data_IF_021978581197
#
_entry.id   IF_021978581197
#
_cell.length_a   1.000
_cell.length_b   1.000
_cell.length_c   1.000
_cell.angle_alpha   90.00
_cell.angle_beta   90.00
_cell.angle_gamma   90.00
#
_symmetry.space_group_name_H-M   'P 1'
#
loop_
_entity.id
_entity.type
_entity.pdbx_description
1 polymer ?
#
# COMPACT_ATOMS: atom_id res chain seq x y z
N UNK A 1 -35.84 -32.06 -30.19
CA UNK A 1 -35.57 -30.41 -29.69
C UNK A 1 -34.81 -31.08 -28.31
N UNK A 2 -33.37 -31.19 -28.81
CA UNK A 2 -32.57 -30.37 -28.79
C UNK A 2 -31.44 -30.05 -27.70
N UNK A 3 -30.80 -31.13 -27.42
CA UNK A 3 -29.37 -30.97 -26.68
C UNK A 3 -28.76 -29.83 -26.72
N UNK A 4 -28.33 -29.47 -27.95
CA UNK A 4 -27.56 -28.77 -28.65
C UNK A 4 -27.75 -27.30 -27.89
N UNK A 5 -29.21 -26.73 -27.87
CA UNK A 5 -29.90 -25.60 -28.12
C UNK A 5 -29.39 -24.59 -26.00
N UNK A 6 -29.52 -25.87 -25.44
CA UNK A 6 -28.77 -26.00 -23.95
C UNK A 6 -27.60 -25.56 -23.53
N UNK A 7 -26.87 -26.06 -24.45
CA UNK A 7 -25.19 -25.89 -24.41
C UNK A 7 -25.07 -24.22 -24.88
N UNK A 8 -25.44 -24.67 -26.45
CA UNK A 8 -25.70 -22.73 -27.01
C UNK A 8 -25.86 -21.52 -26.43
N UNK A 9 -27.02 -21.80 -25.33
CA UNK A 9 -27.41 -20.45 -24.27
C UNK A 9 -26.10 -20.26 -23.54
N UNK A 10 -25.62 -21.57 -23.03
CA UNK A 10 -24.38 -21.62 -21.92
C UNK A 10 -23.25 -21.13 -22.29
N UNK A 11 -22.90 -21.09 -23.22
CA UNK A 11 -21.77 -21.14 -24.24
C UNK A 11 -22.01 -19.12 -24.68
N UNK A 12 -23.12 -18.81 -24.95
CA UNK A 12 -24.00 -17.59 -24.83
C UNK A 12 -23.56 -17.04 -23.68
N UNK A 13 -23.77 -16.94 -22.69
CA UNK A 13 -23.79 -16.28 -21.18
C UNK A 13 -22.10 -16.45 -20.93
N UNK A 14 -21.23 -17.32 -21.26
CA UNK A 14 -19.87 -16.91 -20.56
C UNK A 14 -18.82 -15.54 -21.42
N UNK A 15 -19.35 -15.98 -22.87
CA UNK A 15 -18.82 -15.03 -24.03
C UNK A 15 -19.63 -13.63 -24.13
N UNK A 16 -20.79 -13.71 -23.57
CA UNK A 16 -21.61 -12.06 -23.54
C UNK A 16 -21.44 -11.65 -21.91
N UNK A 17 -20.67 -11.94 -21.00
CA UNK A 17 -20.17 -11.44 -19.53
C UNK A 17 -21.48 -11.76 -18.78
N UNK A 18 -22.34 -12.34 -18.97
CA UNK A 18 -23.93 -12.11 -18.07
C UNK A 18 -23.18 -13.18 -17.19
N UNK A 19 -22.29 -14.30 -16.94
CA UNK A 19 -22.24 -14.89 -16.22
C UNK A 19 -21.45 -14.55 -15.16
N UNK A 20 -20.69 -12.98 -15.10
CA UNK A 20 -19.77 -12.69 -14.84
C UNK A 20 -20.00 -11.28 -13.94
N UNK A 21 -21.83 -11.28 -14.58
CA UNK A 21 -22.54 -9.99 -13.39
C UNK A 21 -23.10 -10.36 -12.48
N UNK A 22 -21.86 -10.98 -11.45
CA UNK A 22 -22.23 -10.89 -10.21
C UNK A 22 -22.21 -9.44 -9.69
N UNK A 23 -23.26 -8.62 -9.63
CA UNK A 23 -22.75 -7.87 -8.45
C UNK A 23 -21.72 -8.33 -7.75
N UNK A 24 -20.75 -7.54 -7.04
CA UNK A 24 -19.91 -7.90 -6.16
C UNK A 24 -20.36 -7.79 -4.59
N UNK A 25 -21.33 -8.73 -4.54
CA UNK A 25 -21.95 -9.24 -3.07
C UNK A 25 -19.89 -8.59 -1.88
N UNK A 26 -20.55 -7.52 -1.36
CA UNK A 26 -19.36 -7.45 -0.57
C UNK A 26 -18.73 -8.70 -0.07
N UNK A 27 -17.77 -8.93 -0.21
CA UNK A 27 -16.89 -10.25 0.49
C UNK A 27 -16.87 -9.63 2.14
N UNK A 28 -17.64 -10.36 2.71
CA UNK A 28 -18.08 -10.08 4.42
C UNK A 28 -16.77 -10.50 4.97
N UNK A 29 -15.91 -9.93 5.42
CA UNK A 29 -14.81 -10.59 6.31
C UNK A 29 -15.27 -11.18 7.60
N UNK A 30 -14.70 -12.75 7.89
CA UNK A 30 -14.82 -13.78 9.05
C UNK A 30 -14.15 -12.89 10.26
N UNK A 31 -13.46 -12.51 10.07
CA UNK A 31 -12.65 -12.08 11.12
C UNK A 31 -11.68 -10.61 11.14
N UNK A 32 -11.95 -9.90 11.71
CA UNK A 32 -11.27 -8.42 11.80
C UNK A 32 -10.37 -8.36 12.85
N UNK A 33 -9.06 -8.18 12.59
CA UNK A 33 -8.24 -7.15 13.65
C UNK A 33 -8.22 -5.81 13.42
N UNK A 34 -8.41 -5.26 14.68
CA UNK A 34 -7.94 -3.77 14.57
C UNK A 34 -6.74 -3.32 14.98
N UNK A 35 -5.39 -2.37 14.60
CA UNK A 35 -4.47 -1.81 15.75
C UNK A 35 -5.13 -0.75 17.02
N UNK A 36 -4.01 -0.26 17.58
CA UNK A 36 -4.71 0.85 18.42
C UNK A 36 -4.59 2.05 17.40
N UNK A 37 -5.96 3.29 17.56
CA UNK A 37 -5.64 4.30 16.52
C UNK A 37 -4.49 5.17 17.06
N UNK A 38 -3.34 5.64 16.23
CA UNK A 38 -2.39 6.96 16.38
C UNK A 38 -3.27 8.15 15.83
N UNK A 39 -3.11 9.10 16.94
CA UNK A 39 -3.65 10.12 16.85
C UNK A 39 -2.34 11.33 16.47
N UNK A 40 -2.63 11.93 14.99
CA UNK A 40 -1.88 13.02 14.67
C UNK A 40 -2.92 13.97 13.37
N UNK A 41 -2.45 15.63 13.71
CA UNK A 41 -3.07 16.13 12.78
C UNK A 41 -2.77 15.94 11.71
N UNK A 42 -2.92 15.76 10.61
CA UNK A 42 -2.75 14.75 9.42
C UNK A 42 -3.13 16.04 8.40
N UNK A 43 -4.18 16.86 8.44
CA UNK A 43 -4.60 17.46 6.96
C UNK A 43 -4.47 19.02 7.97
N UNK A 44 -3.49 18.99 8.55
CA UNK A 44 -2.68 20.60 9.61
C UNK A 44 -3.98 21.86 9.77
N UNK A 45 -5.19 20.74 10.38
CA UNK A 45 -6.36 21.98 10.83
C UNK A 45 -6.47 22.32 11.82
N UNK A 46 -5.57 21.67 12.86
CA UNK A 46 -5.24 21.93 14.20
C UNK A 46 -6.51 20.97 15.01
N UNK A 47 -7.09 19.67 14.63
CA UNK A 47 -7.41 18.55 14.96
C UNK A 47 -6.89 17.64 14.77
N UNK A 48 -6.90 16.53 16.12
CA UNK A 48 -6.15 14.96 15.46
C UNK A 48 -7.19 13.81 14.74
N UNK A 49 -6.77 13.61 13.43
CA UNK A 49 -7.05 12.94 12.93
C UNK A 49 -6.32 11.11 13.34
N UNK A 50 -6.84 10.05 12.81
CA UNK A 50 -6.14 8.90 13.40
C UNK A 50 -5.89 7.96 12.35
N UNK A 51 -4.45 7.39 12.14
CA UNK A 51 -4.21 6.51 11.46
C UNK A 51 -4.55 5.17 12.10
N UNK A 52 -5.22 3.95 11.51
CA UNK A 52 -4.68 2.90 11.91
C UNK A 52 -5.08 2.12 11.03
N UNK A 53 -4.44 0.66 11.43
CA UNK A 53 -4.31 -0.88 10.50
C UNK A 53 -5.27 -1.66 10.70
N UNK A 54 -5.66 -2.83 9.88
CA UNK A 54 -6.65 -3.35 10.03
C UNK A 54 -6.00 -4.96 9.31
N UNK A 55 -6.10 -5.97 9.99
CA UNK A 55 -6.14 -7.22 8.87
C UNK A 55 -7.88 -7.71 9.17
N UNK A 56 -8.08 -8.21 8.15
CA UNK A 56 -9.40 -8.42 7.46
C UNK A 56 -9.03 -10.13 6.74
N UNK A 57 -9.49 -11.30 7.21
CA UNK A 57 -9.37 -12.49 6.79
C UNK A 57 -7.83 -12.63 6.01
N UNK A 58 -6.68 -12.37 7.47
CA UNK A 58 -5.07 -12.28 6.65
C UNK A 58 -4.45 -11.33 5.91
N UNK A 59 -5.57 -10.28 5.39
CA UNK A 59 -5.45 -9.17 4.40
C UNK A 59 -5.54 -7.82 5.35
N UNK A 60 -4.01 -7.53 5.00
CA UNK A 60 -3.74 -6.07 5.81
C UNK A 60 -4.24 -4.92 4.94
N UNK A 61 -5.01 -4.10 5.67
CA UNK A 61 -5.61 -2.84 5.63
C UNK A 61 -4.70 -1.70 6.32
N UNK A 62 -4.77 -0.37 5.45
CA UNK A 62 -4.09 0.76 6.30
C UNK A 62 -5.25 1.31 5.95
N UNK A 63 -5.57 2.54 7.15
CA UNK A 63 -6.48 3.74 6.69
C UNK A 63 -6.26 4.96 7.40
N UNK A 64 -7.11 6.09 7.05
CA UNK A 64 -7.11 6.91 7.88
C UNK A 64 -8.40 7.28 8.29
N UNK A 65 -8.62 8.15 9.97
CA UNK A 65 -10.21 8.42 10.06
C UNK A 65 -9.72 9.85 10.19
N UNK A 66 -11.40 10.52 10.24
CA UNK A 66 -11.53 12.13 10.83
C UNK A 66 -11.29 12.00 12.04
N UNK A 67 -11.18 12.65 12.48
CA UNK A 67 -11.50 13.75 14.34
C UNK A 67 -12.71 12.50 15.01
N UNK A 68 -13.54 12.91 14.18
CA UNK A 68 -15.21 11.98 14.85
C UNK A 68 -14.60 10.43 14.59
N UNK A 69 -13.39 10.07 14.00
CA UNK A 69 -13.53 8.46 13.89
C UNK A 69 -14.23 8.03 12.44
N UNK A 70 -14.89 8.84 11.54
CA UNK A 70 -15.36 8.29 10.65
C UNK A 70 -14.04 7.93 9.26
N UNK A 71 -14.55 7.05 8.71
CA UNK A 71 -13.15 6.30 7.22
C UNK A 71 -12.91 7.45 6.61
N UNK A 72 -11.64 8.34 6.10
CA UNK A 72 -12.12 8.76 4.77
C UNK A 72 -11.19 8.15 3.76
N UNK A 73 -9.71 7.55 4.49
CA UNK A 73 -9.60 6.57 3.20
C UNK A 73 -9.08 5.30 3.66
N UNK A 74 -9.39 4.40 3.24
CA UNK A 74 -8.96 2.58 3.71
C UNK A 74 -8.33 2.70 1.89
N UNK A 75 -7.47 1.26 2.21
CA UNK A 75 -6.45 0.84 1.44
C UNK A 75 -6.16 -0.82 1.40
N UNK A 76 -6.05 -1.33 0.54
CA UNK A 76 -5.57 -2.98 0.64
C UNK A 76 -4.22 -2.83 0.62
N UNK A 77 -3.20 -3.48 1.36
CA UNK A 77 -2.32 -3.80 1.19
C UNK A 77 -1.58 -5.00 0.66
N UNK A 78 -0.71 -5.31 -0.20
CA UNK A 78 -0.76 -6.78 -1.02
C UNK A 78 0.64 -7.63 -0.31
N UNK A 79 0.28 -8.77 0.60
CA UNK A 79 1.08 -9.31 1.27
C UNK A 79 1.81 -10.39 -0.06
N UNK A 80 2.76 -10.91 0.57
CA UNK A 80 3.50 -11.71 -0.27
C UNK A 80 3.73 -12.92 0.83
N UNK A 81 3.94 -13.18 1.95
CA UNK A 81 3.84 -13.91 3.19
C UNK A 81 2.77 -14.13 4.22
N UNK A 82 3.83 -14.67 4.95
CA UNK A 82 3.76 -14.47 6.52
C UNK A 82 3.60 -13.73 7.61
N UNK A 83 3.27 -13.57 8.23
CA UNK A 83 3.34 -12.18 9.52
C UNK A 83 3.36 -10.71 8.34
N UNK A 84 2.87 -10.33 7.78
CA UNK A 84 2.92 -9.19 7.11
C UNK A 84 1.93 -8.24 7.74
N UNK A 85 2.57 -7.05 7.77
CA UNK A 85 2.57 -5.84 8.79
C UNK A 85 2.94 -4.25 8.35
N UNK A 86 2.62 -3.24 8.35
CA UNK A 86 2.70 -1.88 8.66
C UNK A 86 3.63 -1.62 10.08
N UNK A 87 5.13 -1.79 10.09
CA UNK A 87 5.22 -1.16 11.51
C UNK A 87 5.80 -0.49 11.64
N UNK A 88 6.18 0.93 10.50
CA UNK A 88 6.02 2.17 11.11
C UNK A 88 5.99 2.90 9.46
N UNK A 89 4.74 4.45 10.08
CA UNK A 89 4.73 5.23 9.26
C UNK A 89 5.43 6.47 9.24
N UNK A 90 5.37 7.16 8.21
CA UNK A 90 6.44 8.73 8.24
C UNK A 90 5.85 9.91 7.52
N UNK A 91 5.46 10.83 8.43
CA UNK A 91 4.84 11.77 7.75
C UNK A 91 5.51 12.97 7.70
N UNK A 92 5.45 13.59 6.51
CA UNK A 92 6.31 14.40 5.81
C UNK A 92 5.55 15.42 4.55
N UNK A 93 5.97 16.09 5.10
CA UNK A 93 5.62 17.76 4.02
C UNK A 93 6.44 16.84 2.64
N UNK A 94 5.79 17.18 1.11
CA UNK A 94 6.12 16.87 0.15
C UNK A 94 6.72 18.81 -0.51
N UNK A 95 5.42 19.33 -0.32
CA UNK A 95 5.55 20.95 -0.95
C UNK A 95 4.61 21.33 0.15
N UNK A 96 4.40 22.81 0.45
CA UNK A 96 3.44 23.44 1.10
C UNK A 96 1.91 23.26 1.09
N UNK A 97 1.50 22.39 -0.03
CA UNK A 97 0.17 22.29 0.09
C UNK A 97 -0.22 20.31 -0.02
N UNK A 98 1.04 19.53 -0.43
CA UNK A 98 0.71 18.17 -0.42
C UNK A 98 2.25 17.66 0.78
N UNK A 99 1.02 16.81 1.34
CA UNK A 99 1.84 15.85 2.27
C UNK A 99 1.63 14.47 1.98
N UNK A 100 2.61 13.87 2.81
CA UNK A 100 2.47 12.62 2.31
C UNK A 100 3.23 11.33 3.56
N UNK A 101 2.31 10.17 4.06
CA UNK A 101 2.11 9.18 4.73
C UNK A 101 3.00 8.47 4.05
N UNK A 102 4.30 7.92 4.08
CA UNK A 102 5.37 6.80 4.42
C UNK A 102 5.25 5.62 5.07
N UNK A 103 4.58 4.38 4.29
CA UNK A 103 4.47 3.34 5.25
C UNK A 103 5.37 2.94 4.52
N UNK A 104 6.07 1.87 5.99
CA UNK A 104 7.13 0.91 5.71
C UNK A 104 6.40 -0.21 6.03
N UNK A 105 5.84 -1.21 4.92
CA UNK A 105 5.14 -2.56 5.10
C UNK A 105 5.95 -3.51 4.84
N UNK A 106 6.03 -4.51 6.05
CA UNK A 106 6.58 -5.99 5.70
C UNK A 106 5.89 -6.48 5.03
N UNK A 107 5.74 -7.25 3.78
CA UNK A 107 5.41 -8.44 2.98
C UNK A 107 4.79 -9.48 3.83
N UNK A 108 5.84 -9.79 4.18
CA UNK A 108 6.05 -10.87 4.82
C UNK A 108 7.16 -11.70 4.52
N UNK A 109 7.54 -12.97 5.33
CA UNK A 109 8.14 -14.20 4.70
C UNK A 109 7.03 -15.69 4.65
N UNK A 110 8.56 -15.96 3.64
CA UNK A 110 8.00 -17.51 3.04
C UNK A 110 9.20 -18.17 3.29
N UNK A 111 8.78 -19.29 3.96
CA UNK A 111 9.90 -20.76 4.52
C UNK A 111 9.66 -22.12 3.44
N UNK A 112 9.06 -22.06 2.15
CA UNK A 112 8.50 -23.25 1.97
C UNK A 112 9.78 -24.13 0.89
N UNK A 113 10.38 -23.14 0.97
CA UNK A 113 12.27 -23.60 0.22
C UNK A 113 13.44 -23.38 0.54
N UNK A 114 13.41 -22.08 0.29
CA UNK A 114 14.22 -20.99 0.70
C UNK A 114 13.61 -20.12 1.80
N UNK A 115 14.24 -19.61 3.02
CA UNK A 115 13.64 -18.17 3.70
C UNK A 115 13.84 -17.04 2.62
N UNK A 116 12.85 -16.14 2.67
CA UNK A 116 13.03 -15.13 1.74
C UNK A 116 11.64 -14.24 2.22
N UNK A 117 12.30 -12.54 2.53
CA UNK A 117 11.63 -11.75 3.57
C UNK A 117 11.34 -10.85 2.70
N UNK A 118 10.44 -9.93 2.34
CA UNK A 118 10.66 -8.20 1.89
C UNK A 118 9.23 -7.01 2.63
N UNK A 119 10.13 -5.98 2.43
CA UNK A 119 9.39 -4.87 2.75
C UNK A 119 9.54 -3.82 1.66
N UNK A 120 8.64 -2.93 1.56
CA UNK A 120 8.42 -2.09 0.30
C UNK A 120 7.61 -0.87 0.98
N UNK A 121 7.80 0.53 0.75
CA UNK A 121 6.95 1.48 0.87
C UNK A 121 5.87 1.46 0.10
N UNK A 122 4.82 2.08 0.62
CA UNK A 122 3.73 2.66 -0.10
C UNK A 122 3.48 4.19 0.50
N UNK A 123 2.63 4.78 -0.53
CA UNK A 123 2.60 6.22 -0.41
C UNK A 123 1.10 6.77 -0.36
N UNK A 124 1.11 7.25 0.54
CA UNK A 124 -0.22 7.80 0.70
C UNK A 124 -0.40 9.26 1.25
N UNK A 125 -0.54 10.30 -0.27
CA UNK A 125 -0.32 11.35 -0.43
C UNK A 125 -1.95 11.99 -0.32
N UNK A 126 -1.43 13.08 0.83
CA UNK A 126 -2.71 14.07 0.73
C UNK A 126 -2.22 15.41 0.03
N UNK A 127 -3.28 15.54 -1.09
CA UNK A 127 -3.69 16.43 -2.05
C UNK A 127 -4.36 18.09 -1.29
N UNK A 128 -3.82 18.98 -1.09
CA UNK A 128 -4.29 20.14 -0.72
C UNK A 128 -4.81 19.97 1.02
N UNK A 129 -3.91 19.05 1.93
CA UNK A 129 -4.48 18.64 2.77
C UNK A 129 -5.56 18.12 3.15
N UNK A 130 -6.31 17.61 2.31
CA UNK A 130 -7.70 17.53 2.06
C UNK A 130 -7.52 15.91 2.41
N UNK A 131 -8.43 15.52 3.50
CA UNK A 131 -8.37 13.75 3.36
C UNK A 131 -9.36 13.24 2.79
N UNK A 132 -10.01 13.38 1.96
CA UNK A 132 -10.71 13.23 1.23
C UNK A 132 -10.49 13.24 -0.07
N UNK A 133 -9.11 13.79 -0.62
CA UNK A 133 -8.30 13.24 -1.81
C UNK A 133 -6.66 12.94 -1.55
N UNK A 134 -7.13 11.99 -0.52
CA UNK A 134 -5.74 10.91 -0.81
C UNK A 134 -5.73 9.85 -1.76
N UNK A 135 -4.34 9.92 -2.57
CA UNK A 135 -3.91 9.36 -3.64
C UNK A 135 -2.84 8.25 -2.67
N UNK A 136 -3.42 6.66 -3.36
CA UNK A 136 -2.23 5.85 -3.10
C UNK A 136 -1.09 5.08 -3.90
N UNK A 137 -0.39 4.95 -4.00
CA UNK A 137 0.54 4.41 -4.29
C UNK A 137 1.36 3.14 -3.75
N UNK A 138 1.98 2.61 -4.65
CA UNK A 138 2.44 1.32 -4.13
C UNK A 138 4.42 1.39 -4.70
N UNK A 139 4.95 1.88 -3.80
CA UNK A 139 6.35 2.41 -3.92
C UNK A 139 7.53 0.88 -3.62
N UNK A 140 8.55 1.38 -3.67
CA UNK A 140 10.03 0.80 -4.21
C UNK A 140 9.52 -0.33 -2.81
N UNK A 141 10.14 -1.29 -2.89
CA UNK A 141 11.30 -2.15 -2.30
C UNK A 141 12.60 -1.29 -1.31
N UNK A 142 12.46 -1.32 -0.02
CA UNK A 142 13.44 -0.53 0.82
C UNK A 142 14.06 -2.12 1.78
N UNK A 143 13.58 -3.21 1.92
CA UNK A 143 14.68 -4.09 2.46
C UNK A 143 13.91 -5.12 1.87
N UNK A 144 15.34 -6.46 1.59
CA UNK A 144 14.91 -7.59 0.94
C UNK A 144 15.85 -8.27 1.99
N UNK A 145 15.47 -9.59 2.45
CA UNK A 145 16.05 -10.80 3.26
C UNK A 145 15.79 -12.01 2.49
N UNK A 146 16.87 -13.06 2.16
CA UNK A 146 17.03 -14.36 2.05
C UNK A 146 17.91 -15.01 2.39
N UNK A 147 17.59 -16.42 2.35
CA UNK A 147 18.46 -17.71 3.17
C UNK A 147 18.79 -18.27 1.56
N UNK A 148 19.97 -18.46 1.06
CA UNK A 148 20.41 -18.97 -0.63
C UNK A 148 20.86 -20.74 0.30
N UNK A 149 21.02 -21.51 -0.90
CA UNK A 149 21.94 -22.97 -0.82
C UNK A 149 22.69 -22.66 -0.23
N UNK A 150 23.36 -23.58 0.82
CA UNK A 150 24.65 -23.75 1.88
C UNK A 150 24.81 -22.35 2.46
N UNK A 151 23.49 -22.02 2.86
CA UNK A 151 23.47 -21.31 4.11
C UNK A 151 24.04 -19.67 3.66
N UNK A 152 24.06 -19.68 2.75
CA UNK A 152 24.72 -18.18 2.24
C UNK A 152 23.06 -17.06 2.24
N UNK A 153 23.74 -15.94 3.24
CA UNK A 153 22.86 -15.50 3.81
C UNK A 153 22.41 -13.85 3.84
N UNK A 154 21.97 -13.19 2.65
CA UNK A 154 21.84 -12.03 2.21
C UNK A 154 20.92 -10.99 2.74
N UNK A 155 21.25 -9.86 3.03
CA UNK A 155 19.88 -8.52 3.68
C UNK A 155 20.83 -7.81 2.90
N UNK A 156 19.35 -6.49 2.42
CA UNK A 156 19.78 -5.52 2.13
C UNK A 156 18.30 -4.39 2.18
N UNK A 157 19.24 -3.36 3.51
CA UNK A 157 18.47 -2.41 3.30
C UNK A 157 18.96 -1.11 3.05
N UNK A 158 17.77 -0.75 2.72
CA UNK A 158 17.59 0.92 1.78
C UNK A 158 17.33 1.64 2.84
N UNK A 159 18.25 2.57 3.03
CA UNK A 159 17.63 4.25 3.74
C UNK A 159 16.59 4.81 2.80
N UNK A 160 15.78 5.31 3.64
CA UNK A 160 14.57 5.96 2.69
C UNK A 160 14.95 7.26 3.34
N UNK A 161 14.91 8.23 2.75
CA UNK A 161 15.19 9.71 2.63
C UNK A 161 14.23 10.67 2.11
N UNK A 162 13.71 12.12 2.52
CA UNK A 162 13.07 12.73 1.98
C UNK A 162 13.36 14.00 1.75
N UNK A 163 13.86 14.79 0.20
CA UNK A 163 14.34 16.07 0.66
C UNK A 163 14.66 16.26 -0.90
N UNK A 164 14.30 17.65 -1.26
CA UNK A 164 14.39 18.51 -2.48
C UNK A 164 15.82 18.53 -2.73
N UNK A 165 15.62 17.61 -3.98
CA UNK A 165 16.95 17.06 -4.66
C UNK A 165 17.40 18.41 -6.05
N UNK A 166 16.17 18.78 -6.94
CA UNK A 166 16.07 19.36 -7.84
C UNK A 166 16.08 20.79 -7.40
N UNK A 167 15.80 21.34 -5.85
CA UNK A 167 15.66 22.91 -5.25
C UNK A 167 14.14 23.48 -6.30
N UNK A 168 13.16 22.59 -6.41
CA UNK A 168 11.81 23.26 -6.96
C UNK A 168 10.78 22.91 -6.08
N UNK A 169 11.33 22.92 -4.95
CA UNK A 169 10.39 23.17 -3.53
C UNK A 169 9.33 21.76 -3.46
N UNK A 170 9.40 20.98 -4.22
CA UNK A 170 8.80 19.63 -4.09
C UNK A 170 10.15 18.52 -3.61
N UNK A 171 9.75 18.32 -2.44
CA UNK A 171 10.42 17.27 -2.12
C UNK A 171 10.28 15.45 -2.65
N UNK A 172 11.60 15.38 -3.29
CA UNK A 172 11.21 13.76 -3.95
C UNK A 172 11.74 12.97 -2.62
N UNK A 173 11.17 11.26 -2.87
CA UNK A 173 11.53 10.69 -2.14
C UNK A 173 12.33 9.52 -2.37
N UNK A 174 13.52 8.79 -1.78
CA UNK A 174 14.35 8.15 -2.26
C UNK A 174 15.13 6.92 -1.28
N UNK A 175 15.71 5.91 -2.11
CA UNK A 175 16.07 4.82 -1.54
C UNK A 175 17.20 4.74 -2.11
N UNK A 176 17.86 3.95 -0.96
CA UNK A 176 19.17 4.11 -1.62
C UNK A 176 19.97 3.13 -0.47
N UNK A 177 20.75 1.96 -1.56
CA UNK A 177 21.56 0.80 -0.66
C UNK A 177 22.95 0.79 -1.74
N UNK A 178 24.02 1.37 -0.67
CA UNK A 178 25.29 1.20 -1.91
C UNK A 178 25.34 2.40 -3.29
N UNK A 179 25.44 1.61 -4.46
CA UNK A 179 25.49 2.74 -5.39
C UNK A 179 24.07 2.19 -6.14
N UNK A 180 22.88 1.69 -5.14
CA UNK A 180 21.39 1.62 -6.05
C UNK A 180 20.94 2.87 -5.37
N UNK A 181 20.47 3.41 -6.07
CA UNK A 181 19.68 4.61 -5.78
C UNK A 181 18.46 4.76 -6.60
N UNK A 182 16.82 5.12 -6.13
CA UNK A 182 15.71 5.23 -6.86
C UNK A 182 14.99 6.54 -6.15
N UNK A 183 14.63 7.25 -7.05
CA UNK A 183 13.94 8.68 -6.81
C UNK A 183 12.67 8.78 -7.32
N UNK A 184 11.78 8.82 -6.54
CA UNK A 184 10.54 9.08 -6.45
C UNK A 184 10.23 10.40 -6.69
N UNK A 185 9.63 11.16 -7.55
CA UNK A 185 9.20 12.62 -7.90
C UNK A 185 7.70 12.76 -7.64
N UNK A 186 7.64 13.60 -7.28
CA UNK A 186 5.63 13.68 -7.50
C UNK A 186 5.38 14.66 -8.40
N UNK A 187 4.89 13.99 -9.47
CA UNK A 187 4.02 14.88 -10.77
C UNK A 187 2.84 14.42 -11.30
N UNK A 188 2.05 15.18 -11.77
CA UNK A 188 0.82 15.31 -12.60
C UNK A 188 -0.03 13.97 -11.17
N UNK A 189 -0.10 14.53 -9.77
CA UNK A 189 -0.77 13.67 -9.10
C UNK A 189 -0.36 12.40 -8.75
N UNK A 190 0.82 12.00 -9.33
CA UNK A 190 1.45 10.79 -9.24
C UNK A 190 2.97 10.52 -8.99
N UNK A 191 3.47 9.75 -7.99
CA UNK A 191 5.04 9.18 -8.13
C UNK A 191 5.32 8.73 -9.55
N UNK A 192 6.41 9.82 -9.91
CA UNK A 192 7.24 8.78 -10.95
C UNK A 192 8.50 8.12 -10.43
N UNK A 193 9.24 7.53 -11.28
CA UNK A 193 10.81 7.32 -11.14
C UNK A 193 11.07 7.84 -11.89
N UNK A 194 12.64 8.76 -11.58
CA UNK A 194 13.76 9.22 -12.54
C UNK A 194 14.89 7.95 -12.34
#
# INVERSE_FOLDING_TARGET
MSVQAQDERYYRSIFSGDLFSSEKEGFYHKIAVRSKKYMLDINRDGKEDAIQTLKRDGVDFFRVLDEYGRVKFESKLNPKGLNSSIFRVSFKAISKTIDVLILHYYEGDTEAAIFEGSARLYFATIINRDLGNIKFQKGPYFWTEREGVVGKYWNRRYIVNTLDYNNDGFREISTTYNKNNRVFMYKDEQWVTL
#
